data_IF_360130400830
#
_entry.id   IF_360130400830
#
_cell.length_a   1.000
_cell.length_b   1.000
_cell.length_c   1.000
_cell.angle_alpha   90.00
_cell.angle_beta   90.00
_cell.angle_gamma   90.00
#
_symmetry.space_group_name_H-M   'P 1'
#
loop_
_entity.id
_entity.type
_entity.pdbx_description
1 polymer ?
#
# COMPACT_ATOMS: atom_id res chain seq x y z
N UNK A 1 -19.31 -81.84 0.44
CA UNK A 1 -18.20 -80.90 0.24
C UNK A 1 -19.13 -79.84 0.03
N UNK A 2 -18.70 -78.78 0.80
CA UNK A 2 -19.22 -77.37 0.67
C UNK A 2 -20.00 -76.65 -0.35
N UNK A 3 -21.30 -76.12 -0.20
CA UNK A 3 -21.93 -75.01 -0.65
C UNK A 3 -22.22 -73.52 0.48
N UNK A 4 -21.05 -72.96 -0.15
CA UNK A 4 -21.00 -71.57 0.92
C UNK A 4 -22.34 -70.62 0.78
N UNK A 5 -22.89 -70.39 1.46
CA UNK A 5 -24.42 -69.67 2.00
C UNK A 5 -23.58 -68.35 1.75
N UNK A 6 -23.26 -67.61 0.56
CA UNK A 6 -23.02 -66.17 0.71
C UNK A 6 -24.21 -65.15 1.49
N UNK A 7 -24.24 -65.14 2.63
CA UNK A 7 -25.52 -64.28 3.28
C UNK A 7 -24.86 -62.65 2.51
N UNK A 8 -25.53 -62.75 1.18
CA UNK A 8 -25.64 -61.28 0.98
C UNK A 8 -26.74 -60.19 1.67
N UNK A 9 -26.37 -59.84 3.05
CA UNK A 9 -26.92 -58.91 3.38
C UNK A 9 -27.22 -57.60 2.54
N UNK A 10 -28.80 -57.78 1.45
CA UNK A 10 -29.02 -56.03 0.80
C UNK A 10 -28.58 -54.79 2.18
N UNK A 11 -27.52 -54.06 1.97
CA UNK A 11 -27.80 -52.84 2.40
C UNK A 11 -29.25 -51.70 1.89
N UNK A 12 -30.24 -52.16 2.61
CA UNK A 12 -31.48 -51.69 2.40
C UNK A 12 -31.09 -49.93 2.22
N UNK A 13 -30.30 -49.57 0.99
CA UNK A 13 -30.50 -48.02 0.71
C UNK A 13 -31.75 -47.47 0.94
N UNK A 14 -31.33 -46.49 2.07
CA UNK A 14 -32.19 -45.32 2.54
C UNK A 14 -32.46 -44.74 1.88
N UNK A 15 -33.70 -44.38 1.45
CA UNK A 15 -33.81 -43.28 0.51
C UNK A 15 -33.43 -42.04 1.29
N UNK A 16 -32.44 -41.17 0.19
CA UNK A 16 -31.92 -40.08 1.00
C UNK A 16 -32.91 -39.16 0.60
N UNK A 17 -33.14 -38.48 1.67
CA UNK A 17 -34.52 -37.37 2.15
C UNK A 17 -33.79 -36.60 1.06
N UNK A 18 -34.52 -36.32 -0.05
CA UNK A 18 -34.11 -34.99 -1.54
C UNK A 18 -34.79 -33.73 -0.64
N UNK A 19 -35.54 -33.62 -0.10
CA UNK A 19 -36.25 -32.16 0.66
C UNK A 19 -34.26 -31.95 1.62
N UNK A 20 -34.05 -32.65 2.18
CA UNK A 20 -32.89 -32.33 3.52
C UNK A 20 -31.90 -32.15 2.96
N UNK A 21 -31.21 -32.54 1.39
CA UNK A 21 -30.48 -32.24 0.62
C UNK A 21 -30.62 -30.68 0.23
N UNK A 22 -31.59 -30.61 -0.31
CA UNK A 22 -32.34 -29.42 -1.07
C UNK A 22 -32.13 -28.06 0.30
N UNK A 23 -32.09 -28.26 1.26
CA UNK A 23 -32.44 -27.28 2.87
C UNK A 23 -30.88 -27.39 2.95
N UNK A 24 -29.97 -28.73 2.98
CA UNK A 24 -28.35 -27.82 3.33
C UNK A 24 -28.05 -27.42 2.08
N UNK A 25 -28.00 -27.54 1.07
CA UNK A 25 -27.67 -26.62 -0.46
C UNK A 25 -28.19 -25.21 -0.18
N UNK A 26 -29.11 -24.91 -0.02
CA UNK A 26 -30.09 -23.38 0.34
C UNK A 26 -29.36 -22.93 1.62
N UNK A 27 -28.89 -23.66 2.57
CA UNK A 27 -27.98 -22.86 3.62
C UNK A 27 -26.54 -22.50 3.54
N UNK A 28 -26.22 -23.43 2.84
CA UNK A 28 -24.79 -23.29 2.27
C UNK A 28 -24.49 -22.57 1.44
N UNK A 29 -25.84 -22.18 0.10
CA UNK A 29 -25.42 -21.39 -0.57
C UNK A 29 -25.99 -19.82 0.54
N UNK A 30 -27.10 -19.68 0.92
CA UNK A 30 -27.00 -18.39 1.64
C UNK A 30 -25.66 -17.97 2.70
N UNK A 31 -25.13 -19.19 2.90
CA UNK A 31 -23.78 -18.66 4.07
C UNK A 31 -23.04 -18.05 3.34
N UNK A 32 -22.88 -18.74 2.46
CA UNK A 32 -21.95 -18.18 0.74
C UNK A 32 -22.03 -17.14 0.33
N UNK A 33 -23.00 -16.30 0.04
CA UNK A 33 -23.51 -15.33 -0.52
C UNK A 33 -23.68 -14.39 1.07
N UNK A 34 -23.68 -14.45 2.20
CA UNK A 34 -23.62 -13.88 3.79
C UNK A 34 -21.78 -13.66 3.61
N UNK A 35 -21.20 -14.86 3.38
CA UNK A 35 -20.05 -14.62 3.98
C UNK A 35 -19.74 -13.45 2.48
N UNK A 36 -19.75 -14.09 1.36
CA UNK A 36 -19.36 -12.50 0.38
C UNK A 36 -19.62 -11.59 0.37
N UNK A 37 -20.88 -11.52 1.00
CA UNK A 37 -21.51 -9.67 1.46
C UNK A 37 -20.45 -9.15 2.55
N UNK A 38 -20.22 -9.70 3.80
CA UNK A 38 -19.44 -9.47 4.47
C UNK A 38 -18.16 -9.16 4.19
N UNK A 39 -17.23 -10.25 3.57
CA UNK A 39 -16.37 -9.77 2.73
C UNK A 39 -16.35 -8.63 1.80
N UNK A 40 -17.09 -7.98 1.45
CA UNK A 40 -17.34 -7.08 0.67
C UNK A 40 -17.26 -5.59 1.17
N UNK A 41 -17.83 -5.49 2.16
CA UNK A 41 -17.39 -4.93 3.13
C UNK A 41 -16.11 -4.50 4.05
N UNK A 42 -15.27 -5.21 3.58
CA UNK A 42 -13.58 -5.29 3.80
C UNK A 42 -13.23 -3.66 3.72
N UNK A 43 -13.40 -2.68 4.15
CA UNK A 43 -12.41 -1.52 4.34
C UNK A 43 -11.19 -1.34 4.06
N UNK A 44 -10.25 -2.54 4.43
CA UNK A 44 -9.05 -2.64 4.34
C UNK A 44 -8.21 -2.60 3.43
N UNK A 45 -8.97 -3.03 1.70
CA UNK A 45 -8.81 -2.73 0.70
C UNK A 45 -8.55 -1.72 0.03
N UNK A 46 -9.30 -0.29 0.49
CA UNK A 46 -9.74 1.20 0.14
C UNK A 46 -8.75 1.89 0.61
N UNK A 47 -8.40 1.78 1.58
CA UNK A 47 -7.36 2.93 2.00
C UNK A 47 -6.17 2.97 1.19
N UNK A 48 -5.94 4.32 0.98
CA UNK A 48 -4.24 4.57 0.15
C UNK A 48 -3.29 4.06 1.65
N UNK A 49 -3.55 3.99 2.55
CA UNK A 49 -2.63 3.37 3.29
C UNK A 49 -2.58 2.36 3.42
N UNK A 50 -1.54 1.60 4.34
CA UNK A 50 -1.15 -0.23 4.58
C UNK A 50 -2.01 0.13 5.74
N UNK A 51 -3.28 -1.18 6.22
CA UNK A 51 -4.07 -0.83 7.04
C UNK A 51 -3.46 -2.23 7.51
N UNK A 52 -2.47 -1.69 8.98
CA UNK A 52 -1.72 -2.29 9.78
C UNK A 52 -2.04 -1.86 11.06
N UNK A 53 -1.58 -2.94 12.55
CA UNK A 53 -1.73 -2.53 13.67
C UNK A 53 -0.30 -1.95 13.76
N UNK A 54 0.44 -1.47 13.44
CA UNK A 54 1.57 -0.42 13.63
C UNK A 54 1.28 0.86 12.99
N UNK A 55 0.65 0.86 11.94
CA UNK A 55 0.24 2.37 11.30
C UNK A 55 -0.97 3.17 12.28
N UNK A 56 -0.79 4.10 13.48
CA UNK A 56 -1.78 4.98 13.17
C UNK A 56 -2.05 6.03 12.60
N UNK A 57 -3.08 6.15 11.75
CA UNK A 57 -3.75 7.26 11.04
C UNK A 57 -3.64 8.60 11.68
N UNK A 58 -3.53 9.84 11.10
CA UNK A 58 -3.55 11.00 11.49
C UNK A 58 -4.58 11.78 11.51
N UNK A 59 -5.71 12.08 12.66
CA UNK A 59 -6.79 12.35 12.21
C UNK A 59 -6.53 14.38 11.77
N UNK A 60 -5.72 14.43 12.25
CA UNK A 60 -5.27 15.95 12.30
C UNK A 60 -3.51 16.13 11.68
N UNK A 61 -3.66 16.25 10.41
CA UNK A 61 -2.79 17.04 9.20
C UNK A 61 -2.18 18.01 9.40
N UNK A 62 -2.56 19.58 9.91
CA UNK A 62 -1.95 20.27 10.07
C UNK A 62 -0.76 20.42 11.09
N UNK A 63 -1.21 19.89 12.16
CA UNK A 63 0.02 19.31 13.22
C UNK A 63 1.51 18.31 12.49
N UNK A 64 1.45 17.83 11.29
CA UNK A 64 2.40 17.21 10.58
C UNK A 64 3.71 18.45 9.98
N UNK A 65 3.33 19.06 9.87
CA UNK A 65 4.38 20.20 9.62
C UNK A 65 5.12 20.47 10.79
N UNK A 66 4.98 19.99 12.44
CA UNK A 66 6.08 19.91 13.36
C UNK A 66 6.76 18.97 13.14
N UNK A 67 6.19 17.61 12.79
CA UNK A 67 7.22 16.21 12.64
C UNK A 67 7.90 15.99 11.57
N UNK A 68 6.94 16.42 10.15
CA UNK A 68 8.26 16.13 8.75
C UNK A 68 7.89 17.34 8.05
N UNK A 69 8.95 17.69 7.22
CA UNK A 69 8.99 19.07 6.55
C UNK A 69 8.36 18.28 5.33
N UNK A 70 7.33 18.70 5.17
CA UNK A 70 6.33 18.05 3.64
C UNK A 70 7.09 19.19 3.04
N UNK A 71 6.40 18.74 1.19
CA UNK A 71 7.08 19.53 0.36
C UNK A 71 5.79 20.74 -0.03
N UNK A 72 6.90 22.15 -0.31
CA UNK A 72 6.26 23.10 -0.07
C UNK A 72 6.06 23.44 -2.21
N UNK A 73 6.35 22.71 -2.58
CA UNK A 73 5.97 22.47 -4.11
C UNK A 73 4.84 21.36 -4.62
N UNK A 74 3.41 21.18 -4.67
CA UNK A 74 3.30 20.14 -5.13
C UNK A 74 2.51 20.05 -6.33
N UNK A 75 2.44 20.60 -6.75
CA UNK A 75 1.99 20.89 -8.44
C UNK A 75 0.21 20.39 -8.47
N UNK A 76 -0.14 21.12 -7.79
CA UNK A 76 -1.85 21.11 -7.13
C UNK A 76 -2.36 20.30 -6.81
N UNK A 77 -1.43 19.11 -6.13
CA UNK A 77 -1.75 17.54 -5.12
C UNK A 77 -2.12 18.26 -4.19
N UNK A 78 -3.14 17.74 -3.56
CA UNK A 78 -3.45 17.83 -2.49
C UNK A 78 -2.78 17.35 -1.34
N UNK A 79 -2.12 17.03 0.16
CA UNK A 79 -2.53 16.28 1.33
C UNK A 79 -3.88 15.81 1.81
N UNK A 80 -4.05 13.95 1.17
CA UNK A 80 -5.25 12.98 1.40
C UNK A 80 -4.99 12.83 3.08
N UNK A 81 -3.81 11.91 2.89
CA UNK A 81 -3.96 11.48 4.29
C UNK A 81 -2.31 11.12 5.14
N UNK A 82 -2.30 11.20 6.50
CA UNK A 82 -0.88 10.45 7.00
C UNK A 82 -1.18 9.68 7.72
N UNK A 83 0.37 9.43 8.28
CA UNK A 83 -0.22 7.38 9.10
C UNK A 83 1.73 7.66 9.91
N UNK A 84 1.30 7.37 11.30
CA UNK A 84 2.87 7.35 12.34
C UNK A 84 2.72 5.68 12.30
N UNK A 85 4.29 5.29 12.34
CA UNK A 85 4.39 3.84 12.15
C UNK A 85 4.78 3.70 13.97
N UNK A 86 3.57 3.01 14.46
CA UNK A 86 3.78 3.30 16.33
C UNK A 86 4.83 1.66 16.88
N UNK A 87 5.31 0.66 16.14
CA UNK A 87 6.07 -0.34 16.21
C UNK A 87 6.95 0.03 14.51
N UNK A 88 7.87 -0.91 14.70
CA UNK A 88 9.16 -1.66 13.70
C UNK A 88 8.20 -2.34 12.69
N UNK A 89 8.22 -2.66 11.62
CA UNK A 89 7.53 -3.29 10.50
C UNK A 89 7.74 -3.94 9.69
N UNK A 90 8.58 -5.04 9.38
CA UNK A 90 9.81 -5.20 8.23
C UNK A 90 10.60 -4.74 8.44
N UNK A 91 10.94 -3.80 7.16
CA UNK A 91 11.66 -2.15 6.72
C UNK A 91 11.85 -1.18 7.51
N UNK A 92 10.57 -0.98 7.56
CA UNK A 92 9.89 0.23 8.03
C UNK A 92 10.28 0.61 9.78
N UNK A 93 11.16 1.15 9.99
CA UNK A 93 11.40 1.66 11.53
C UNK A 93 10.21 2.63 12.36
N UNK A 94 10.20 2.41 13.51
CA UNK A 94 9.30 2.37 14.48
C UNK A 94 9.88 4.21 14.04
N UNK A 95 8.86 5.29 14.47
CA UNK A 95 8.82 6.44 13.93
C UNK A 95 8.98 6.96 12.78
N UNK A 96 8.87 5.83 11.85
CA UNK A 96 8.48 6.04 10.27
C UNK A 96 7.15 6.91 10.03
N UNK A 97 7.06 8.09 8.79
CA UNK A 97 5.92 8.63 9.07
C UNK A 97 5.68 8.72 7.06
N UNK A 98 4.27 8.16 6.83
CA UNK A 98 3.87 7.94 5.69
C UNK A 98 2.94 8.99 5.29
N UNK A 99 2.99 9.60 4.16
CA UNK A 99 2.05 10.43 3.52
C UNK A 99 1.49 10.94 2.03
N UNK A 100 0.22 10.97 1.77
CA UNK A 100 -0.16 10.71 0.44
C UNK A 100 -0.80 11.60 -0.04
N UNK A 101 -0.26 12.28 -1.42
CA UNK A 101 -0.97 13.47 -1.89
C UNK A 101 -1.59 12.89 -2.85
N UNK A 102 -2.69 13.57 -3.61
CA UNK A 102 -3.76 13.30 -4.43
C UNK A 102 -3.80 14.22 -5.44
N UNK A 103 -3.90 14.24 -6.53
CA UNK A 103 -4.44 14.98 -7.87
C UNK A 103 -5.20 14.79 -8.81
N UNK A 104 -6.57 15.52 -9.06
CA UNK A 104 -7.03 14.90 -10.12
C UNK A 104 -7.72 13.45 -9.87
N UNK A 105 -8.11 12.98 -8.59
CA UNK A 105 -8.73 11.93 -7.88
C UNK A 105 -7.52 10.91 -8.15
N UNK A 106 -6.36 10.92 -8.07
CA UNK A 106 -5.71 9.88 -8.07
C UNK A 106 -4.81 9.98 -6.82
N UNK A 107 -3.99 9.09 -6.57
CA UNK A 107 -2.87 9.08 -5.61
C UNK A 107 -1.98 9.49 -6.51
N UNK A 108 -1.68 10.56 -6.44
CA UNK A 108 -0.12 11.24 -7.22
C UNK A 108 1.15 10.59 -6.45
N UNK A 109 1.53 10.58 -4.95
CA UNK A 109 2.87 10.36 -4.75
C UNK A 109 1.80 9.68 -3.17
N UNK A 110 2.92 8.98 -3.08
CA UNK A 110 3.52 8.62 -1.18
C UNK A 110 4.55 9.08 -1.22
N UNK A 111 4.94 9.53 0.33
CA UNK A 111 6.41 10.04 0.69
C UNK A 111 6.37 9.29 1.96
N UNK A 112 7.46 8.51 1.94
CA UNK A 112 7.95 7.89 3.43
C UNK A 112 9.20 8.64 3.80
N UNK A 113 9.03 8.91 5.45
CA UNK A 113 10.60 9.67 5.96
C UNK A 113 10.38 8.28 6.74
N UNK A 114 11.49 7.43 6.61
CA UNK A 114 12.54 6.52 7.33
C UNK A 114 13.36 7.15 8.25
N UNK A 115 13.45 7.52 9.76
CA UNK A 115 14.59 7.64 11.49
C UNK A 115 15.41 6.17 10.41
N UNK A 116 17.05 7.16 10.69
CA UNK A 116 18.18 6.04 11.03
C UNK A 116 18.25 5.03 10.27
N UNK A 117 17.46 5.44 8.82
CA UNK A 117 17.68 4.75 7.68
C UNK A 117 18.43 5.68 6.76
N UNK A 118 20.13 4.86 5.90
CA UNK A 118 20.34 5.90 4.73
C UNK A 118 20.32 5.19 3.52
N UNK A 119 20.64 6.55 2.21
CA UNK A 119 20.26 5.76 1.15
C UNK A 119 20.93 4.74 0.52
N UNK A 120 22.44 4.81 0.93
CA UNK A 120 23.41 3.40 0.24
C UNK A 120 22.62 2.41 0.69
N UNK A 121 22.40 2.30 1.97
CA UNK A 121 22.07 0.67 2.77
C UNK A 121 20.47 0.34 1.88
N UNK A 122 19.75 1.21 2.19
CA UNK A 122 18.82 1.29 1.54
C UNK A 122 18.74 0.58 -0.07
N UNK A 123 19.42 1.40 -0.55
CA UNK A 123 19.60 1.16 -1.95
C UNK A 123 20.46 -0.42 -2.44
N UNK A 124 21.06 -0.42 -1.57
CA UNK A 124 21.71 -1.60 -1.53
C UNK A 124 20.78 -3.51 -0.85
N UNK A 125 19.59 -3.14 -0.81
CA UNK A 125 18.85 -3.96 -0.72
C UNK A 125 18.02 -4.11 -1.43
N UNK A 126 17.63 -3.21 -2.55
CA UNK A 126 16.89 -3.24 -3.68
C UNK A 126 17.53 -3.33 -4.91
N UNK A 127 17.36 -4.55 -6.23
CA UNK A 127 17.93 -4.32 -7.25
C UNK A 127 17.48 -3.98 -8.30
N UNK A 128 16.47 -2.65 -8.22
CA UNK A 128 16.06 -2.17 -9.14
C UNK A 128 16.97 -1.21 -9.89
N UNK A 129 16.19 -0.86 -11.44
CA UNK A 129 17.57 -0.16 -12.56
C UNK A 129 17.48 1.39 -11.63
N UNK A 130 18.68 1.64 -11.08
CA UNK A 130 18.91 3.22 -10.61
C UNK A 130 19.67 3.89 -11.04
N UNK A 131 18.83 5.40 -11.24
CA UNK A 131 19.77 6.05 -11.89
C UNK A 131 20.01 7.48 -10.42
N UNK A 132 21.55 8.08 -10.58
CA UNK A 132 21.69 8.71 -9.76
C UNK A 132 21.75 10.50 -10.46
N UNK A 133 21.22 11.05 -9.75
CA UNK A 133 20.47 12.79 -10.17
C UNK A 133 21.23 13.34 -9.13
N UNK A 134 22.15 14.23 -9.27
CA UNK A 134 22.98 15.73 -7.91
C UNK A 134 22.06 16.46 -8.23
N UNK A 135 21.25 16.38 -7.32
CA UNK A 135 20.55 18.26 -6.95
C UNK A 135 22.04 19.16 -7.00
N UNK A 136 23.20 19.24 -6.11
CA UNK A 136 24.25 19.85 -6.18
C UNK A 136 24.97 19.43 -5.44
N UNK A 137 26.43 19.97 -5.10
CA UNK A 137 27.78 19.31 -4.67
C UNK A 137 27.52 18.31 -3.79
N UNK A 138 26.59 17.90 -3.09
CA UNK A 138 26.52 17.49 -1.65
C UNK A 138 25.57 16.71 -1.77
N UNK A 139 24.47 16.97 -2.09
CA UNK A 139 23.19 16.24 -2.59
C UNK A 139 22.88 15.29 -3.75
N UNK A 140 22.94 14.36 -3.50
CA UNK A 140 22.00 13.83 -4.69
C UNK A 140 20.99 12.83 -4.48
N UNK A 141 19.94 12.56 -4.93
CA UNK A 141 19.10 11.66 -5.46
C UNK A 141 19.16 10.31 -5.92
N UNK A 142 18.32 9.37 -6.04
CA UNK A 142 18.39 8.13 -6.88
C UNK A 142 16.86 8.32 -7.13
N UNK A 143 16.69 7.29 -8.61
CA UNK A 143 15.00 6.93 -8.72
C UNK A 143 15.48 5.97 -9.43
N UNK A 144 14.62 5.23 -8.58
CA UNK A 144 14.57 3.36 -9.20
C UNK A 144 13.07 3.53 -10.01
N UNK A 145 13.18 2.62 -11.22
CA UNK A 145 12.29 1.77 -11.64
C UNK A 145 11.63 0.57 -11.10
N UNK A 146 11.02 0.71 -10.46
CA UNK A 146 10.00 -0.51 -9.73
C UNK A 146 9.34 -1.27 -11.00
N UNK A 147 8.10 -0.93 -11.88
CA UNK A 147 7.21 -1.19 -12.64
C UNK A 147 7.17 -0.12 -13.58
N UNK A 148 7.76 -0.69 -14.99
CA UNK A 148 7.54 -0.51 -16.53
C UNK A 148 5.41 -0.16 -16.73
N UNK A 149 5.11 -1.28 -16.31
CA UNK A 149 3.54 -1.60 -16.78
C UNK A 149 2.97 -1.16 -15.43
N UNK A 150 2.91 -0.79 -14.54
CA UNK A 150 1.85 -0.56 -13.39
C UNK A 150 0.51 -0.59 -13.64
N UNK A 151 -0.35 -1.64 -12.81
CA UNK A 151 -1.45 -1.37 -12.98
C UNK A 151 -2.50 -0.70 -11.93
N UNK A 152 -3.63 -0.10 -12.91
CA UNK A 152 -4.24 1.07 -12.09
C UNK A 152 -5.95 0.34 -11.62
N UNK A 153 -6.13 1.24 -10.30
CA UNK A 153 -7.80 0.75 -9.36
C UNK A 153 -8.49 2.02 -9.89
N UNK A 154 -9.39 2.12 -10.13
CA UNK A 154 -10.56 3.08 -10.42
C UNK A 154 -11.31 2.58 -9.23
N UNK A 155 -11.79 3.75 -8.20
CA UNK A 155 -12.73 3.71 -7.13
C UNK A 155 -14.16 4.33 -7.28
N UNK A 156 -15.05 3.41 -7.28
CA UNK A 156 -16.43 4.14 -7.51
C UNK A 156 -16.75 5.09 -6.14
N UNK A 157 -16.51 4.88 -4.94
CA UNK A 157 -16.79 5.36 -3.69
C UNK A 157 -16.48 6.16 -2.98
N UNK A 158 -15.77 7.12 -3.94
CA UNK A 158 -15.01 8.76 -3.67
C UNK A 158 -13.49 8.48 -2.78
N UNK A 159 -13.02 7.44 -2.93
CA UNK A 159 -11.46 7.35 -2.51
C UNK A 159 -10.99 7.22 -3.73
N UNK A 160 -9.82 8.43 -3.11
CA UNK A 160 -8.89 8.62 -4.99
C UNK A 160 -8.49 7.43 -5.31
N UNK A 161 -8.31 6.94 -6.98
CA UNK A 161 -7.62 6.35 -7.30
C UNK A 161 -6.33 5.96 -7.11
N UNK A 162 -5.68 4.70 -7.81
CA UNK A 162 -4.45 4.43 -7.23
C UNK A 162 -3.53 3.48 -8.33
N UNK A 163 -2.55 3.55 -8.70
CA UNK A 163 -2.00 2.59 -9.54
C UNK A 163 -0.65 1.67 -8.48
N UNK A 164 -0.49 0.75 -9.01
CA UNK A 164 0.82 0.27 -8.37
C UNK A 164 2.27 1.33 -8.73
N UNK A 165 3.03 1.41 -7.59
CA UNK A 165 4.22 1.77 -7.40
C UNK A 165 5.02 1.78 -9.08
N UNK A 166 5.37 2.67 -9.94
CA UNK A 166 6.15 2.36 -11.29
C UNK A 166 7.62 2.58 -10.59
N UNK A 167 8.00 3.97 -9.35
CA UNK A 167 8.82 4.96 -9.10
C UNK A 167 8.89 5.00 -7.64
N UNK A 168 10.57 5.20 -7.48
CA UNK A 168 10.96 5.26 -6.35
C UNK A 168 12.11 6.70 -6.54
N UNK A 169 11.85 7.76 -6.04
CA UNK A 169 12.51 8.96 -6.02
C UNK A 169 13.36 8.41 -4.14
N UNK A 170 14.92 8.62 -4.07
CA UNK A 170 14.76 8.36 -2.44
C UNK A 170 16.10 9.26 -2.59
N UNK A 171 15.89 10.32 -1.41
CA UNK A 171 16.67 11.11 -1.01
C UNK A 171 17.31 11.03 0.33
N UNK A 172 18.46 11.64 1.10
CA UNK A 172 18.90 11.87 2.26
C UNK A 172 18.35 12.93 2.77
N UNK A 173 17.51 12.73 4.18
CA UNK A 173 16.82 14.15 5.01
C UNK A 173 17.48 14.61 6.41
N UNK A 174 18.57 14.67 6.30
CA UNK A 174 19.38 14.49 8.00
C UNK A 174 19.62 13.31 8.34
N UNK A 175 19.09 12.93 9.27
CA UNK A 175 19.27 11.40 9.98
C UNK A 175 18.12 10.47 9.48
N UNK A 176 17.36 11.04 8.66
CA UNK A 176 16.33 10.29 7.82
C UNK A 176 16.29 10.05 6.39
N UNK A 177 15.52 8.28 5.91
CA UNK A 177 15.89 8.79 4.52
C UNK A 177 14.40 9.04 4.08
N UNK A 178 14.54 10.47 2.99
CA UNK A 178 12.96 10.55 2.50
C UNK A 178 12.95 9.53 1.17
N UNK A 179 11.70 8.84 0.75
CA UNK A 179 11.56 8.01 -0.19
C UNK A 179 9.89 8.55 -0.83
N UNK A 180 10.17 9.12 -2.01
CA UNK A 180 8.95 9.56 -2.67
C UNK A 180 8.09 8.39 -3.86
N UNK A 181 7.66 7.69 -3.66
CA UNK A 181 6.60 6.54 -4.38
C UNK A 181 5.67 7.11 -5.10
N UNK A 182 5.85 6.86 -6.51
CA UNK A 182 5.14 7.45 -7.92
C UNK A 182 4.52 6.34 -8.10
N UNK A 183 2.87 6.96 -8.19
CA UNK A 183 1.89 6.13 -8.91
C UNK A 183 1.60 5.96 -9.99
N UNK A 184 1.95 5.02 -10.73
CA UNK A 184 1.63 4.88 -12.01
C UNK A 184 2.66 5.52 -13.01
N UNK A 185 2.51 6.41 -13.88
CA UNK A 185 2.64 7.33 -14.74
C UNK A 185 2.39 8.32 -14.21
N UNK A 186 1.51 8.86 -13.26
CA UNK A 186 1.64 9.94 -13.04
C UNK A 186 1.87 10.95 -13.05
N UNK A 187 2.97 11.07 -12.01
CA UNK A 187 4.13 12.33 -11.73
C UNK A 187 5.13 11.98 -12.57
N UNK A 188 5.59 12.84 -13.50
CA UNK A 188 6.51 13.32 -14.39
C UNK A 188 8.13 13.13 -13.43
N UNK A 189 8.96 12.62 -13.93
CA UNK A 189 10.84 12.81 -12.57
C UNK A 189 10.91 13.88 -12.30
N UNK A 190 10.62 15.24 -13.62
CA UNK A 190 10.71 16.69 -12.80
C UNK A 190 9.75 16.93 -11.85
N UNK A 191 8.83 16.34 -11.44
CA UNK A 191 7.87 16.98 -10.45
C UNK A 191 8.08 16.34 -9.23
N UNK A 192 8.55 14.78 -9.18
CA UNK A 192 9.36 13.96 -7.88
C UNK A 192 10.89 14.52 -7.55
N UNK A 193 11.42 15.26 -8.52
CA UNK A 193 12.79 15.93 -7.97
C UNK A 193 12.57 17.17 -7.38
N UNK A 194 11.74 17.95 -7.75
CA UNK A 194 11.08 19.32 -7.58
C UNK A 194 10.89 19.73 -6.16
N UNK A 195 9.88 18.25 -6.22
CA UNK A 195 8.92 17.83 -4.95
C UNK A 195 10.41 17.44 -3.89
N UNK A 196 10.71 16.64 -4.00
CA UNK A 196 11.98 16.34 -2.98
C UNK A 196 12.73 17.39 -2.69
N UNK A 197 13.48 18.02 -3.75
CA UNK A 197 13.69 19.61 -3.43
C UNK A 197 13.31 20.43 -2.59
N UNK A 198 11.87 20.58 -3.10
CA UNK A 198 11.40 21.09 -2.12
C UNK A 198 11.36 21.39 -0.43
N UNK A 199 11.33 19.94 -0.28
CA UNK A 199 11.43 19.28 0.77
C UNK A 199 12.76 19.51 1.29
N UNK A 200 13.97 19.20 0.84
CA UNK A 200 15.28 19.22 1.54
C UNK A 200 15.82 20.65 1.38
N UNK A 201 15.72 21.34 0.58
CA UNK A 201 15.82 23.23 0.94
C UNK A 201 15.01 23.59 1.87
N UNK A 202 13.69 23.00 2.20
CA UNK A 202 13.10 23.92 3.56
C UNK A 202 14.30 23.96 4.69
N UNK A 203 15.24 23.74 4.87
CA UNK A 203 16.28 23.56 5.94
C UNK A 203 17.53 24.14 5.86
N UNK A 204 17.24 25.39 4.89
CA UNK A 204 18.22 26.52 4.60
C UNK A 204 18.07 27.55 5.07
N UNK A 205 16.75 27.77 5.71
CA UNK A 205 16.21 28.97 5.97
C UNK A 205 15.60 29.15 7.43
N UNK A 206 16.87 28.22 8.52
CA UNK A 206 16.50 28.26 10.15
C UNK A 206 18.39 28.54 10.64
#
# INVERSE_FOLDING_TARGET
MLSLRLLRRRREVKPVNFKFLAWIAAAILVTFVLLRFFQWIDDTQRSLLPQTSNLAILDDLESLNAIVQLPSQTFDAALYTAGIYTSASNEIPKGSVTVVYVKDNWRFVEIDYFPGLNATEYLATHIYSTQEIKLDQETSIWIQVVDDRPRCIDYEDGIPNRCEISRHLIASLGERLLLIAADGDHPTDGELIEMARSIINQKTSD
#
